data_IF_285223289881
#
_entry.id   IF_285223289881
#
_cell.length_a   1.000
_cell.length_b   1.000
_cell.length_c   1.000
_cell.angle_alpha   90.00
_cell.angle_beta   90.00
_cell.angle_gamma   90.00
#
_symmetry.space_group_name_H-M   'P 1'
#
loop_
_entity.id
_entity.type
_entity.pdbx_description
1 polymer ?
#
# COMPACT_ATOMS: atom_id res chain seq x y z
N UNK A 1 -21.04 -1.89 -0.18
CA UNK A 1 -21.47 -1.12 -0.26
C UNK A 1 -20.05 -0.13 -0.68
N UNK A 2 -19.98 0.58 -1.73
CA UNK A 2 -18.79 0.72 -2.49
C UNK A 2 -19.26 2.10 -3.11
N UNK A 3 -18.02 2.61 -2.27
CA UNK A 3 -17.81 4.13 -2.95
C UNK A 3 -17.12 4.16 -3.33
N UNK A 4 -17.62 4.92 -4.87
CA UNK A 4 -16.54 5.58 -5.56
C UNK A 4 -17.37 7.11 -6.03
N UNK A 5 -16.39 8.01 -6.63
CA UNK A 5 -16.45 8.90 -6.96
C UNK A 5 -16.56 10.12 -6.06
N UNK A 6 -15.30 11.28 -5.89
CA UNK A 6 -15.12 12.37 -5.63
C UNK A 6 -14.41 13.01 -6.14
N UNK A 7 -14.06 13.42 -7.95
CA UNK A 7 -13.55 14.50 -8.37
C UNK A 7 -13.46 14.54 -10.03
N UNK A 8 -13.98 15.86 -10.27
CA UNK A 8 -14.44 15.96 -11.85
C UNK A 8 -13.13 16.56 -12.57
N UNK A 9 -13.09 15.61 -13.92
CA UNK A 9 -12.44 15.79 -14.48
C UNK A 9 -11.99 17.90 -15.25
N UNK A 10 -11.01 17.69 -15.09
CA UNK A 10 -9.99 19.31 -16.16
C UNK A 10 -9.24 18.53 -17.07
N UNK A 11 -9.43 17.86 -17.82
CA UNK A 11 -8.96 17.32 -19.14
C UNK A 11 -9.45 17.89 -20.52
N UNK A 12 -10.53 18.24 -20.54
CA UNK A 12 -11.01 18.58 -21.62
C UNK A 12 -10.78 19.92 -22.52
N UNK A 13 -10.17 20.21 -22.31
CA UNK A 13 -9.71 22.29 -22.72
C UNK A 13 -8.48 21.76 -23.74
N UNK A 14 -7.21 21.09 -23.59
CA UNK A 14 -6.25 21.10 -23.91
C UNK A 14 -5.91 21.14 -25.30
N UNK A 15 -6.72 19.85 -25.73
CA UNK A 15 -6.46 19.07 -27.22
C UNK A 15 -6.72 19.80 -28.34
N UNK A 16 -8.03 21.11 -28.10
CA UNK A 16 -8.47 21.83 -29.05
C UNK A 16 -7.66 23.02 -29.67
N UNK A 17 -6.45 23.45 -28.93
CA UNK A 17 -5.75 24.88 -29.40
C UNK A 17 -4.68 24.32 -29.83
N UNK A 18 -4.02 23.21 -29.31
CA UNK A 18 -2.86 22.28 -30.28
C UNK A 18 -2.98 22.04 -31.16
N UNK A 19 -3.91 21.43 -32.00
CA UNK A 19 -4.23 21.51 -33.39
C UNK A 19 -4.62 22.74 -34.24
N UNK A 20 -4.51 23.98 -33.91
CA UNK A 20 -4.86 25.06 -35.01
C UNK A 20 -3.10 25.20 -35.19
N UNK A 21 -2.34 25.21 -33.82
CA UNK A 21 -0.97 25.83 -33.91
C UNK A 21 -0.30 25.04 -35.26
N UNK A 22 -0.74 23.87 -35.71
CA UNK A 22 -0.21 23.13 -36.98
C UNK A 22 0.27 23.25 -38.02
N UNK A 23 -0.86 24.06 -38.94
CA UNK A 23 -1.13 24.88 -39.78
C UNK A 23 -1.73 23.51 -40.99
N UNK A 24 -2.22 22.71 -40.52
CA UNK A 24 -2.92 21.62 -41.89
C UNK A 24 -4.43 22.33 -41.97
N UNK A 25 -4.43 22.54 -43.79
CA UNK A 25 -5.16 23.52 -44.14
C UNK A 25 -6.34 22.17 -44.42
N UNK A 26 -7.64 23.13 -44.64
CA UNK A 26 -8.81 21.56 -45.41
C UNK A 26 -8.41 22.20 -45.99
N UNK A 27 -8.30 20.82 -46.86
CA UNK A 27 -8.12 20.50 -48.64
C UNK A 27 -9.18 19.18 -48.95
N UNK A 28 -10.29 19.67 -49.80
CA UNK A 28 -11.32 18.69 -50.27
C UNK A 28 -10.50 17.97 -51.30
N UNK A 29 -10.71 16.37 -51.79
CA UNK A 29 -10.47 15.66 -52.59
C UNK A 29 -10.60 14.10 -52.61
N UNK A 30 -11.36 13.37 -52.38
CA UNK A 30 -11.86 12.34 -53.65
C UNK A 30 -11.23 11.21 -53.17
N UNK A 31 -12.18 10.16 -53.56
CA UNK A 31 -11.45 8.66 -53.24
C UNK A 31 -10.72 8.29 -54.25
N UNK A 32 -9.56 7.20 -53.68
CA UNK A 32 -8.91 6.91 -54.73
C UNK A 32 -7.99 5.98 -53.44
N UNK A 33 -7.94 4.62 -53.64
CA UNK A 33 -7.59 2.90 -53.22
C UNK A 33 -6.75 3.06 -51.98
N UNK A 34 -7.38 2.08 -51.49
CA UNK A 34 -6.64 1.13 -50.05
C UNK A 34 -5.83 0.52 -49.82
N UNK A 35 -4.87 0.59 -50.53
CA UNK A 35 -3.48 -0.33 -50.69
C UNK A 35 -2.23 0.38 -49.90
N UNK A 36 -2.28 1.57 -49.16
CA UNK A 36 -0.79 2.37 -48.68
C UNK A 36 -1.33 2.14 -47.24
N UNK A 37 -2.64 1.73 -46.09
CA UNK A 37 -2.88 1.43 -44.87
C UNK A 37 -1.74 0.46 -44.13
N UNK A 38 -1.50 -0.67 -44.69
CA UNK A 38 -0.88 -1.72 -44.43
C UNK A 38 0.64 -1.08 -44.23
N UNK A 39 1.37 -0.93 -44.87
CA UNK A 39 2.82 -0.13 -44.69
C UNK A 39 2.95 0.86 -43.33
N UNK A 40 2.07 1.64 -43.52
CA UNK A 40 2.23 2.41 -42.32
C UNK A 40 2.06 1.92 -41.02
N UNK A 41 0.76 0.97 -40.62
CA UNK A 41 1.56 -0.11 -39.38
C UNK A 41 1.99 -0.55 -39.43
N UNK A 42 2.46 -1.55 -40.19
CA UNK A 42 3.88 -1.82 -40.27
C UNK A 42 5.44 -1.14 -39.90
N UNK A 43 5.14 -0.06 -40.44
CA UNK A 43 6.40 0.80 -39.82
C UNK A 43 5.99 1.17 -38.34
N UNK A 44 4.98 1.52 -37.88
CA UNK A 44 4.65 2.19 -36.75
C UNK A 44 4.79 0.25 -35.64
N UNK A 45 4.34 -0.68 -36.22
CA UNK A 45 4.70 -1.75 -35.36
C UNK A 45 6.33 -1.81 -35.09
N UNK A 46 7.01 -1.30 -35.98
CA UNK A 46 8.80 -1.61 -36.27
C UNK A 46 9.29 -1.02 -35.42
N UNK A 47 9.16 0.78 -35.38
CA UNK A 47 9.49 1.41 -34.83
C UNK A 47 8.91 1.09 -33.64
N UNK A 48 7.90 0.47 -32.62
CA UNK A 48 7.60 0.64 -31.51
C UNK A 48 8.39 -1.01 -31.33
N UNK A 49 9.03 -1.52 -31.79
CA UNK A 49 9.77 -2.59 -31.49
C UNK A 49 11.40 -2.22 -31.33
N UNK A 50 11.67 -1.24 -32.08
CA UNK A 50 12.84 -0.55 -31.98
C UNK A 50 13.19 0.01 -30.77
N UNK A 51 12.05 0.75 -30.19
CA UNK A 51 12.01 1.37 -28.74
C UNK A 51 11.90 0.80 -27.74
N UNK A 52 10.98 -0.36 -27.97
CA UNK A 52 11.15 -1.73 -26.94
C UNK A 52 12.72 -1.90 -26.98
N UNK A 53 13.10 -2.36 -28.13
CA UNK A 53 14.74 -3.17 -27.89
C UNK A 53 15.90 -2.14 -27.40
N UNK A 54 15.67 -0.68 -27.63
CA UNK A 54 16.27 0.11 -27.26
C UNK A 54 16.53 0.21 -25.41
N UNK A 55 14.96 0.10 -25.22
CA UNK A 55 15.20 0.00 -23.63
C UNK A 55 15.22 -1.01 -22.89
N UNK A 56 15.54 -2.63 -23.43
CA UNK A 56 15.66 -3.62 -22.85
C UNK A 56 16.80 -3.91 -22.72
N UNK A 57 18.13 -3.48 -21.30
CA UNK A 57 19.17 -3.42 -20.68
C UNK A 57 19.30 -2.11 -20.43
N UNK A 58 18.59 -1.06 -19.65
CA UNK A 58 18.88 0.26 -19.17
C UNK A 58 18.57 0.16 -17.66
N UNK A 59 17.74 -0.94 -17.18
CA UNK A 59 17.38 -1.04 -16.12
C UNK A 59 17.28 -2.64 -15.51
N UNK A 60 17.30 -2.93 -14.19
CA UNK A 60 17.53 -4.41 -13.92
C UNK A 60 16.23 -4.88 -14.07
N UNK A 61 15.73 -5.97 -13.98
CA UNK A 61 14.10 -6.56 -14.54
C UNK A 61 13.69 -6.68 -13.09
N UNK A 62 14.28 -6.40 -11.92
CA UNK A 62 13.36 -6.51 -10.61
C UNK A 62 13.48 -4.07 -10.06
N UNK A 63 13.35 -4.17 -11.45
CA UNK A 63 13.75 -2.77 -11.06
C UNK A 63 12.04 -1.82 -10.94
N UNK A 64 11.14 -1.26 -10.13
CA UNK A 64 10.01 -0.98 -9.96
C UNK A 64 9.97 0.34 -9.85
N UNK A 65 11.12 1.24 -9.88
CA UNK A 65 10.94 2.61 -10.26
C UNK A 65 9.92 3.25 -11.26
N UNK A 66 9.77 4.44 -11.35
CA UNK A 66 8.85 5.10 -11.69
C UNK A 66 9.35 5.39 -13.22
N UNK A 67 10.96 5.55 -13.04
CA UNK A 67 12.18 5.41 -14.49
C UNK A 67 12.14 3.68 -15.49
N UNK A 68 12.13 3.31 -14.38
CA UNK A 68 12.16 1.53 -14.88
C UNK A 68 10.34 1.19 -15.89
N UNK A 69 9.87 2.25 -15.20
CA UNK A 69 8.05 1.31 -15.68
C UNK A 69 7.13 2.12 -16.27
N UNK A 70 7.87 3.75 -16.76
CA UNK A 70 7.77 4.64 -17.36
C UNK A 70 6.38 5.53 -17.19
N UNK A 71 5.76 6.58 -18.10
CA UNK A 71 5.13 7.60 -17.67
C UNK A 71 4.09 7.34 -17.17
N UNK A 72 3.18 5.93 -17.35
CA UNK A 72 1.74 5.16 -16.74
C UNK A 72 2.14 4.61 -15.52
N UNK A 73 3.08 4.14 -15.39
CA UNK A 73 3.50 3.14 -14.23
C UNK A 73 3.04 1.85 -14.49
N UNK A 74 2.32 1.19 -13.00
CA UNK A 74 1.63 -0.22 -13.06
C UNK A 74 0.31 -0.17 -13.85
N UNK A 75 -0.26 -0.78 -15.42
CA UNK A 75 -1.50 -1.38 -15.01
C UNK A 75 -1.80 -2.75 -14.79
N UNK A 76 -3.32 -2.84 -15.03
CA UNK A 76 -3.73 -4.07 -15.18
C UNK A 76 -4.43 -4.49 -16.46
N UNK A 77 -3.84 -5.73 -17.53
CA UNK A 77 -4.26 -5.69 -18.28
C UNK A 77 -4.51 -7.21 -18.90
N UNK A 78 -5.85 -8.12 -19.58
CA UNK A 78 -6.08 -9.14 -19.53
C UNK A 78 -5.36 -10.35 -18.34
N UNK A 79 -5.41 -9.50 -17.15
CA UNK A 79 -4.98 -10.14 -16.06
C UNK A 79 -3.53 -10.43 -15.31
N UNK A 80 -2.56 -9.50 -16.18
CA UNK A 80 -1.53 -9.34 -16.11
C UNK A 80 -1.00 -7.63 -15.72
N UNK A 81 0.17 -7.85 -14.72
CA UNK A 81 0.28 -6.38 -14.50
C UNK A 81 1.58 -5.83 -15.91
N UNK A 82 0.74 -4.98 -16.18
CA UNK A 82 1.69 -4.45 -17.80
C UNK A 82 2.37 -3.31 -17.59
N UNK A 83 3.24 -2.91 -17.87
CA UNK A 83 3.99 -1.47 -17.53
C UNK A 83 3.98 -0.65 -18.97
N UNK A 84 4.22 0.71 -19.04
CA UNK A 84 4.17 2.03 -19.92
C UNK A 84 4.89 1.17 -21.39
N UNK A 85 5.61 0.34 -21.48
CA UNK A 85 6.32 -0.44 -22.40
C UNK A 85 5.67 -1.44 -22.70
N UNK A 86 4.81 -2.20 -22.22
CA UNK A 86 3.72 -3.08 -22.75
C UNK A 86 4.29 -4.61 -22.10
N UNK A 87 5.22 -4.16 -21.09
CA UNK A 87 6.23 -5.21 -20.66
C UNK A 87 5.37 -5.92 -19.04
N UNK A 88 4.98 -7.53 -19.26
CA UNK A 88 4.64 -7.57 -18.13
C UNK A 88 5.62 -8.10 -16.82
N UNK A 89 4.85 -7.41 -15.75
CA UNK A 89 5.96 -7.23 -14.36
C UNK A 89 5.20 -8.49 -13.16
N UNK A 90 6.11 -9.51 -13.23
CA UNK A 90 5.89 -10.10 -12.04
C UNK A 90 6.31 -9.63 -10.83
N UNK A 91 5.59 -9.34 -10.19
CA UNK A 91 5.84 -8.51 -8.45
C UNK A 91 6.50 -9.51 -7.94
N UNK A 92 7.13 -9.72 -7.09
CA UNK A 92 7.45 -10.23 -6.42
C UNK A 92 8.60 -9.16 -5.09
N UNK A 93 8.32 -9.82 -4.01
CA UNK A 93 8.24 -8.51 -2.74
C UNK A 93 8.04 -9.96 -1.43
N UNK A 94 8.06 -8.49 -0.48
CA UNK A 94 7.81 -9.36 0.89
C UNK A 94 6.56 -8.62 1.76
N UNK A 95 6.54 -9.00 3.32
CA UNK A 95 5.56 -8.54 4.18
C UNK A 95 6.35 -7.69 4.72
N UNK A 96 6.35 -6.57 5.11
CA UNK A 96 7.22 -5.40 5.97
C UNK A 96 5.87 -4.90 7.17
N UNK A 97 6.00 -5.26 8.46
CA UNK A 97 6.27 -6.70 9.27
C UNK A 97 5.11 -6.69 10.48
N UNK A 98 5.60 -7.91 10.83
CA UNK A 98 4.75 -8.44 12.21
C UNK A 98 4.92 -7.28 13.35
N UNK A 99 5.98 -6.64 13.58
CA UNK A 99 5.33 -5.62 14.63
C UNK A 99 5.02 -4.70 14.52
N UNK A 100 3.99 -4.23 13.12
CA UNK A 100 2.33 -3.82 12.74
C UNK A 100 1.53 -4.33 13.02
N UNK A 101 1.99 -5.25 13.63
CA UNK A 101 0.53 -5.28 14.18
C UNK A 101 0.17 -5.15 15.81
N UNK A 102 1.52 -4.11 16.84
CA UNK A 102 1.12 -3.93 18.55
C UNK A 102 1.83 -2.76 17.86
N UNK A 103 1.19 -2.14 18.65
CA UNK A 103 1.72 -1.04 18.96
C UNK A 103 3.33 -0.76 19.79
N UNK A 104 4.07 0.35 19.32
CA UNK A 104 5.44 0.80 19.64
C UNK A 104 5.21 1.17 21.51
N UNK A 105 4.52 1.99 21.47
CA UNK A 105 3.97 2.69 23.04
C UNK A 105 2.67 2.69 23.16
N UNK A 106 2.33 2.16 24.52
CA UNK A 106 3.41 1.55 25.65
C UNK A 106 3.86 0.52 24.86
N UNK A 107 4.42 -0.66 25.05
CA UNK A 107 5.57 -1.77 24.66
C UNK A 107 4.09 -2.35 24.61
N UNK A 108 3.74 -2.98 23.03
CA UNK A 108 2.89 -3.90 22.79
C UNK A 108 2.82 -4.79 22.71
N UNK A 109 3.87 -5.81 23.07
CA UNK A 109 3.83 -7.57 23.04
C UNK A 109 2.57 -8.27 24.15
N UNK A 110 2.77 -9.29 23.29
CA UNK A 110 1.07 -9.81 23.73
C UNK A 110 1.33 -10.66 25.17
N UNK A 111 2.31 -10.72 25.93
CA UNK A 111 2.58 -11.23 26.89
C UNK A 111 2.53 -9.94 28.35
N UNK A 112 2.72 -8.86 27.93
CA UNK A 112 2.50 -7.78 29.29
C UNK A 112 1.16 -7.51 29.05
N UNK A 113 0.74 -7.50 30.70
CA UNK A 113 -0.78 -7.56 31.09
C UNK A 113 -0.89 -6.03 31.20
N UNK A 114 0.03 -5.57 31.80
CA UNK A 114 0.35 -4.29 32.64
C UNK A 114 -0.49 -3.05 31.56
N UNK A 115 -1.68 -2.47 32.11
CA UNK A 115 -1.96 -1.43 30.94
C UNK A 115 -2.72 -2.05 29.95
N UNK A 116 -2.79 -3.11 29.86
CA UNK A 116 -3.64 -4.01 28.23
C UNK A 116 -4.62 -2.96 27.92
N UNK A 117 -5.60 -2.87 29.01
CA UNK A 117 -6.87 -1.99 28.57
C UNK A 117 -6.63 -0.94 28.59
N UNK A 118 -6.05 -0.58 29.84
CA UNK A 118 -6.58 0.93 30.25
C UNK A 118 -5.92 1.81 28.76
N UNK A 119 -4.98 1.42 28.06
CA UNK A 119 -3.78 2.52 27.36
C UNK A 119 -4.75 2.09 26.10
N UNK A 120 -5.54 1.35 25.76
CA UNK A 120 -5.84 1.00 24.43
C UNK A 120 -6.47 2.03 23.56
N UNK A 121 -6.83 3.10 24.14
CA UNK A 121 -6.98 4.74 23.33
C UNK A 121 -5.91 5.47 23.31
N UNK A 122 -4.71 5.10 23.95
CA UNK A 122 -3.15 5.93 24.20
C UNK A 122 -2.20 5.50 23.39
N UNK A 123 -2.33 4.94 22.78
CA UNK A 123 -0.99 3.91 21.94
C UNK A 123 -0.59 4.73 20.86
N UNK A 124 0.66 4.30 20.85
CA UNK A 124 1.35 4.50 19.26
C UNK A 124 1.92 3.67 19.02
N UNK A 125 1.81 3.98 17.39
CA UNK A 125 2.62 3.04 16.30
C UNK A 125 3.48 3.57 15.50
N UNK A 126 4.27 4.66 15.96
CA UNK A 126 5.39 5.37 15.42
C UNK A 126 6.47 4.85 15.77
N UNK A 127 7.26 4.40 14.70
CA UNK A 127 8.52 3.29 14.34
C UNK A 127 8.52 2.16 14.21
N UNK A 128 6.86 1.82 14.03
CA UNK A 128 6.21 0.40 13.28
C UNK A 128 6.33 1.01 11.71
N UNK A 129 7.40 -0.37 10.88
CA UNK A 129 7.66 -1.77 11.21
C UNK A 129 9.36 -1.33 12.07
N UNK A 130 9.89 -0.28 11.69
CA UNK A 130 11.05 0.01 12.50
C UNK A 130 11.75 1.67 12.72
N UNK A 131 12.29 2.39 13.73
CA UNK A 131 12.49 3.47 13.68
C UNK A 131 13.08 3.98 11.93
N UNK A 132 12.87 5.23 11.50
CA UNK A 132 13.28 5.91 10.34
C UNK A 132 14.40 5.47 9.95
N UNK A 133 15.33 5.69 11.09
CA UNK A 133 16.92 6.03 10.78
C UNK A 133 17.83 4.55 10.60
N UNK A 134 16.73 3.58 10.94
CA UNK A 134 16.92 1.96 10.48
C UNK A 134 16.62 1.89 9.06
N UNK A 135 15.02 2.35 8.91
CA UNK A 135 14.64 2.35 7.39
C UNK A 135 15.53 2.16 5.62
N UNK A 136 16.53 3.08 5.91
CA UNK A 136 17.49 2.83 5.10
C UNK A 136 18.93 1.76 4.90
N UNK A 137 18.94 0.62 6.05
CA UNK A 137 19.75 -0.24 6.25
C UNK A 137 18.70 -1.90 5.67
N UNK A 138 17.33 -1.53 5.74
CA UNK A 138 16.57 -2.65 5.64
C UNK A 138 15.95 -2.60 4.12
N UNK A 139 16.08 -1.07 3.75
CA UNK A 139 15.85 -0.91 2.08
C UNK A 139 16.60 -1.07 1.11
N UNK A 140 17.78 -1.02 1.69
CA UNK A 140 19.29 -1.23 0.81
C UNK A 140 19.04 -2.51 0.77
N UNK A 141 19.09 -3.79 2.12
CA UNK A 141 19.17 -5.11 1.65
C UNK A 141 17.89 -5.52 0.65
N UNK A 142 16.40 -5.07 0.97
CA UNK A 142 15.66 -5.47 0.10
C UNK A 142 16.03 -5.75 -1.33
N UNK A 143 16.34 -4.58 -1.56
CA UNK A 143 17.04 -4.18 -2.92
C UNK A 143 18.00 -5.16 -3.31
N UNK A 144 18.95 -4.90 -2.96
CA UNK A 144 20.16 -6.23 -2.83
C UNK A 144 19.58 -7.61 -2.85
N UNK A 145 18.72 -8.05 -2.46
CA UNK A 145 18.27 -9.26 -2.33
C UNK A 145 17.04 -9.60 -3.67
N UNK A 146 16.71 -8.25 -4.51
CA UNK A 146 15.89 -8.32 -5.36
C UNK A 146 14.37 -8.05 -5.33
N UNK A 147 14.03 -7.84 -3.88
CA UNK A 147 12.82 -7.95 -3.82
C UNK A 147 12.39 -6.37 -3.51
N UNK A 148 11.92 -5.42 -4.78
CA UNK A 148 11.15 -4.84 -4.68
C UNK A 148 9.88 -3.88 -4.62
N UNK A 149 9.09 -5.18 -4.19
CA UNK A 149 7.57 -4.67 -3.57
C UNK A 149 7.74 -5.12 -1.92
N UNK A 150 7.16 -3.93 -1.29
CA UNK A 150 6.59 -4.12 0.32
C UNK A 150 4.97 -4.43 0.35
N UNK A 151 4.53 -5.80 0.88
CA UNK A 151 2.95 -5.27 1.42
C UNK A 151 3.44 -4.66 2.55
N UNK A 152 3.41 -3.75 2.82
CA UNK A 152 3.32 -2.75 4.27
C UNK A 152 1.94 -3.13 5.18
N UNK A 153 1.86 -3.82 6.14
CA UNK A 153 1.11 -3.81 7.30
C UNK A 153 0.41 -2.49 8.08
N UNK A 154 -0.24 -2.08 7.68
CA UNK A 154 -1.07 -1.20 8.65
C UNK A 154 -2.32 -1.63 9.53
N UNK A 155 -2.68 -1.65 10.78
CA UNK A 155 -3.96 -1.69 11.20
C UNK A 155 -4.72 -0.62 11.40
N UNK A 156 -6.10 -1.09 11.67
CA UNK A 156 -6.86 0.07 11.57
C UNK A 156 -6.66 0.53 13.27
N UNK A 157 -6.11 0.00 14.26
CA UNK A 157 -5.98 0.59 15.18
C UNK A 157 -4.69 1.12 14.92
N UNK A 158 -3.81 1.41 14.15
CA UNK A 158 -2.64 2.28 14.02
C UNK A 158 -3.11 3.25 13.51
N UNK A 159 -3.85 3.71 13.14
CA UNK A 159 -4.73 4.94 12.58
C UNK A 159 -5.53 5.89 13.17
N UNK A 160 -6.64 4.57 13.95
CA UNK A 160 -7.59 5.62 14.46
C UNK A 160 -7.72 4.49 15.83
N UNK A 161 -6.74 4.71 16.78
CA UNK A 161 -6.96 3.80 18.35
C UNK A 161 -7.55 4.93 18.90
N UNK A 162 -8.35 5.79 19.11
CA UNK A 162 -8.68 6.61 19.95
C UNK A 162 -9.89 6.70 19.76
N UNK A 163 -10.24 6.73 17.97
CA UNK A 163 -12.02 6.86 18.03
C UNK A 163 -12.49 6.38 16.92
N UNK A 164 -13.71 6.46 16.74
CA UNK A 164 -13.84 6.58 14.86
C UNK A 164 -13.86 7.52 14.11
N UNK A 165 -14.26 8.98 14.75
CA UNK A 165 -13.86 10.20 13.65
C UNK A 165 -12.74 10.31 13.22
N UNK A 166 -12.70 11.51 12.34
CA UNK A 166 -11.55 11.63 11.79
C UNK A 166 -11.01 12.85 12.36
N UNK A 167 -11.42 13.38 13.59
CA UNK A 167 -10.35 14.12 14.45
C UNK A 167 -9.95 13.36 15.49
N UNK A 168 -10.24 11.72 15.64
CA UNK A 168 -9.19 10.32 16.25
C UNK A 168 -8.13 9.93 15.54
N UNK A 169 -7.71 10.26 14.19
CA UNK A 169 -6.99 9.98 13.48
C UNK A 169 -5.93 10.09 13.90
N UNK A 170 -4.57 9.20 14.43
CA UNK A 170 -3.08 9.28 14.37
C UNK A 170 -2.45 9.77 13.36
N UNK A 171 -2.18 11.53 13.43
CA UNK A 171 -1.75 12.43 12.75
C UNK A 171 0.36 11.55 12.81
N UNK A 172 0.43 11.64 13.91
CA UNK A 172 1.69 11.67 14.29
C UNK A 172 2.16 10.28 13.40
N UNK A 173 1.29 8.82 13.20
CA UNK A 173 1.42 7.63 12.80
C UNK A 173 1.26 8.30 10.95
N UNK A 174 0.52 8.60 10.97
CA UNK A 174 0.52 9.09 9.06
C UNK A 174 1.65 9.71 8.33
N UNK A 175 2.06 11.05 9.39
CA UNK A 175 3.37 11.47 9.21
C UNK A 175 4.54 10.81 8.48
N UNK A 176 4.58 9.61 9.89
CA UNK A 176 5.34 8.54 10.02
C UNK A 176 5.88 7.64 8.75
N UNK A 177 4.28 7.80 8.65
CA UNK A 177 4.36 6.56 7.18
C UNK A 177 4.34 7.26 5.95
N UNK A 178 4.14 8.81 5.80
CA UNK A 178 4.67 9.83 4.50
C UNK A 178 6.24 9.37 4.45
N UNK A 179 6.92 9.90 5.67
CA UNK A 179 8.48 9.38 5.34
C UNK A 179 8.99 8.44 5.29
N UNK A 180 8.31 7.57 5.54
CA UNK A 180 8.81 6.08 5.38
C UNK A 180 8.43 5.41 4.07
N UNK A 181 7.17 6.34 3.06
CA UNK A 181 6.63 5.98 1.69
C UNK A 181 8.13 6.76 1.22
N UNK A 182 8.31 8.14 1.54
CA UNK A 182 9.44 8.42 0.62
C UNK A 182 11.07 8.10 0.47
N UNK A 183 11.26 7.44 1.84
CA UNK A 183 12.38 6.66 1.87
C UNK A 183 12.45 5.27 1.04
N UNK A 184 11.30 4.81 1.12
CA UNK A 184 11.17 3.30 0.15
C UNK A 184 11.27 4.04 -1.15
N UNK A 185 10.05 4.90 -1.94
CA UNK A 185 10.73 5.36 -3.11
C UNK A 185 12.38 5.87 -3.30
N UNK A 186 13.24 6.37 -2.58
CA UNK A 186 14.81 6.25 -2.88
C UNK A 186 15.43 5.33 -2.72
N UNK A 187 14.70 4.42 -2.63
CA UNK A 187 15.39 2.77 -2.84
C UNK A 187 15.00 1.85 -4.04
N UNK A 188 14.00 2.60 -4.57
CA UNK A 188 13.79 1.93 -6.56
C UNK A 188 12.44 0.72 -5.57
N UNK A 189 12.14 0.88 -4.40
CA UNK A 189 10.76 0.23 -3.89
C UNK A 189 9.55 0.44 -4.21
N UNK A 190 8.70 -0.35 -4.20
CA UNK A 190 6.92 0.12 -4.49
C UNK A 190 6.31 -0.86 -2.96
N UNK A 191 5.92 0.12 -2.34
CA UNK A 191 5.28 -0.25 -1.93
C UNK A 191 3.32 0.07 -2.28
N UNK A 192 2.39 -1.42 -1.46
CA UNK A 192 1.01 -1.21 -1.35
C UNK A 192 0.83 -1.74 0.41
N UNK A 193 -0.13 -0.87 0.84
CA UNK A 193 -0.77 -0.64 1.99
C UNK A 193 -1.79 -1.78 2.02
N UNK A 194 -1.32 -2.91 3.13
CA UNK A 194 -2.62 -3.37 3.48
C UNK A 194 -3.27 -3.14 4.57
N UNK A 195 -4.31 -2.98 4.57
CA UNK A 195 -5.18 -2.65 6.13
C UNK A 195 -5.63 -4.16 6.72
N UNK A 196 -4.32 -4.50 7.52
CA UNK A 196 -4.29 -5.58 7.86
C UNK A 196 -5.02 -6.11 8.93
N UNK A 197 -5.57 -7.15 9.54
CA UNK A 197 -6.10 -7.67 10.31
C UNK A 197 -5.90 -9.12 10.50
N UNK A 198 -6.18 -9.67 11.95
CA UNK A 198 -6.34 -11.26 12.03
C UNK A 198 -6.69 -11.17 13.52
N UNK A 199 -7.79 -12.44 13.17
CA UNK A 199 -9.03 -12.37 14.49
C UNK A 199 -9.18 -10.94 15.33
N UNK A 200 -9.76 -9.97 13.99
CA UNK A 200 -10.34 -8.76 14.77
C UNK A 200 -9.57 -7.47 14.88
N UNK A 201 -9.04 -8.12 16.29
CA UNK A 201 -8.25 -7.29 17.44
C UNK A 201 -7.21 -7.63 18.74
N UNK A 202 -6.21 -7.04 19.19
CA UNK A 202 -5.86 -7.79 20.13
C UNK A 202 -6.32 -7.81 21.52
N UNK A 203 -7.78 -7.47 21.28
CA UNK A 203 -8.62 -7.46 22.44
C UNK A 203 -9.03 -8.95 22.61
N UNK A 204 -9.41 -9.73 20.68
CA UNK A 204 -9.70 -11.01 20.60
C UNK A 204 -8.92 -11.80 20.21
N UNK A 205 -7.32 -11.63 21.03
CA UNK A 205 -6.26 -12.76 20.81
C UNK A 205 -5.71 -12.14 19.29
N UNK A 206 -5.81 -11.44 18.35
CA UNK A 206 -5.56 -10.62 16.98
C UNK A 206 -5.15 -9.58 17.13
N UNK A 207 -5.12 -8.87 15.90
CA UNK A 207 -4.70 -7.13 15.48
C UNK A 207 -5.56 -6.94 14.77
N UNK A 208 -5.59 -5.91 14.48
CA UNK A 208 -6.35 -4.97 13.31
C UNK A 208 -7.40 -3.94 13.65
N UNK A 209 -8.98 -4.30 14.36
CA UNK A 209 -9.60 -3.38 14.60
C UNK A 209 -9.19 -2.80 16.01
N UNK A 210 -9.60 -1.32 16.22
CA UNK A 210 -9.12 -0.96 17.37
C UNK A 210 -10.43 -1.34 18.68
N UNK A 211 -9.53 -0.80 19.78
CA UNK A 211 -10.60 -1.57 20.72
C UNK A 211 -12.46 -1.29 20.80
N UNK A 212 -12.44 0.21 20.75
CA UNK A 212 -13.16 1.26 20.42
C UNK A 212 -14.23 0.74 19.90
N UNK A 213 -14.37 -0.49 18.99
CA UNK A 213 -14.58 -1.11 17.97
C UNK A 213 -16.02 -2.10 18.49
N UNK A 214 -15.66 -2.84 20.43
CA UNK A 214 -16.14 -3.52 20.63
C UNK A 214 -17.19 -2.90 21.48
N UNK A 215 -16.95 -1.56 21.98
CA UNK A 215 -17.30 -0.94 22.65
C UNK A 215 -19.21 -0.48 22.21
N UNK A 216 -18.43 -0.11 20.53
CA UNK A 216 -20.05 0.13 19.76
C UNK A 216 -20.88 -0.64 19.56
N UNK A 217 -20.38 -1.99 19.50
CA UNK A 217 -20.93 -3.25 19.52
C UNK A 217 -21.48 -3.68 20.62
N UNK A 218 -21.58 -3.39 21.58
CA UNK A 218 -22.23 -3.67 23.07
C UNK A 218 -21.15 -4.34 23.53
N UNK A 219 -19.61 -4.46 23.62
CA UNK A 219 -19.38 -5.55 23.80
C UNK A 219 -18.64 -6.08 24.97
N UNK A 220 -18.34 -6.10 26.10
CA UNK A 220 -17.45 -5.77 27.17
C UNK A 220 -15.85 -6.92 26.81
N UNK A 221 -14.64 -6.48 26.11
CA UNK A 221 -13.43 -6.61 26.05
C UNK A 221 -13.17 -7.23 27.21
N UNK A 222 -12.93 -7.02 29.07
CA UNK A 222 -12.61 -7.61 29.59
C UNK A 222 -13.14 -8.88 30.42
N UNK A 223 -14.21 -9.29 30.01
CA UNK A 223 -15.38 -10.14 30.06
C UNK A 223 -14.62 -11.40 29.14
N UNK A 224 -13.77 -11.85 28.01
CA UNK A 224 -13.57 -12.19 26.62
C UNK A 224 -13.36 -13.32 27.37
N UNK A 225 -11.82 -13.40 27.96
CA UNK A 225 -11.40 -14.40 28.79
C UNK A 225 -12.50 -15.32 29.77
N UNK A 226 -13.21 -14.79 31.03
CA UNK A 226 -14.22 -15.27 31.25
C UNK A 226 -15.52 -16.37 30.94
N UNK A 227 -16.12 -15.79 29.45
CA UNK A 227 -16.37 -16.21 28.81
C UNK A 227 -16.52 -17.11 27.62
N UNK A 228 -15.12 -17.31 27.55
CA UNK A 228 -14.54 -18.05 26.57
C UNK A 228 -14.60 -17.36 25.07
N UNK A 229 -14.95 -16.40 24.78
CA UNK A 229 -15.04 -15.30 24.09
C UNK A 229 -13.51 -15.11 22.88
N UNK A 230 -12.97 -15.20 23.94
CA UNK A 230 -11.49 -15.31 23.23
C UNK A 230 -10.09 -15.49 24.50
N UNK A 231 -8.93 -16.15 23.25
CA UNK A 231 -7.77 -16.51 24.45
C UNK A 231 -7.15 -15.16 23.95
N UNK A 232 -6.54 -14.31 25.54
CA UNK A 232 -5.46 -12.97 24.74
C UNK A 232 -4.61 -13.41 26.02
N UNK A 233 -3.51 -13.50 25.34
CA UNK A 233 -2.55 -14.45 25.98
C UNK A 233 -1.79 -13.58 27.49
N UNK A 234 -1.64 -12.20 27.46
CA UNK A 234 -1.38 -12.23 29.00
C UNK A 234 -2.73 -11.90 29.62
N UNK A 235 -3.96 -12.31 29.34
CA UNK A 235 -4.86 -12.28 30.57
C UNK A 235 -5.27 -13.82 31.09
N UNK A 236 -4.82 -14.76 29.65
CA UNK A 236 -5.15 -15.77 30.46
C UNK A 236 -3.64 -16.46 30.74
N UNK A 237 -2.79 -16.39 30.60
CA UNK A 237 -1.65 -16.30 31.31
C UNK A 237 -1.55 -15.65 32.76
N UNK A 238 -2.33 -14.67 32.88
CA UNK A 238 -2.04 -13.80 34.60
C UNK A 238 -3.67 -14.81 35.31
N UNK A 239 -4.48 -15.38 34.85
CA UNK A 239 -5.35 -15.75 34.99
C UNK A 239 -5.56 -17.35 35.43
N UNK A 240 -4.54 -18.44 35.22
CA UNK A 240 -3.54 -19.40 34.88
C UNK A 240 -2.65 -19.40 35.95
N UNK A 241 -1.99 -18.30 36.16
CA UNK A 241 -0.94 -18.00 37.30
C UNK A 241 -1.41 -17.75 38.49
N UNK A 242 -2.73 -17.20 38.68
CA UNK A 242 -3.68 -16.64 39.75
C UNK A 242 -4.31 -18.27 40.04
N UNK A 243 -4.75 -18.86 39.73
CA UNK A 243 -5.92 -20.01 39.96
C UNK A 243 -4.85 -20.96 40.24
N UNK A 244 -3.34 -21.23 40.21
CA UNK A 244 -2.23 -22.44 40.51
C UNK A 244 -1.77 -21.60 42.13
N UNK A 245 -2.16 -20.64 42.59
CA UNK A 245 -1.82 -20.70 43.97
C UNK A 245 -2.72 -20.24 44.93
#
# INVERSE_FOLDING_TARGET
MVFGEIFPSIRGMASREILRAAGVGEGRLSAADDDDDDEAEDDERSLRCQIRDRMTGQYAANDLSDAALGSSGLRIQDGYFIDSYGRTVNLHGVNVAGSCKLPATPNGLSHLHEGFYESHRFVSFVGRPFPLSEAPLHFARLRAWGLPLIRLLVTWESISHKGPTVDDMDTDYIDYLEKLFGLMAEYGLKCFVCAHQDVWSRFSGGSGAPGWTFEVAGMDVEAFTETGAAYIHCVDEKFKRESEK
#
